data_IF_116224581806
#
_entry.id   IF_116224581806
#
_cell.length_a   1.000
_cell.length_b   1.000
_cell.length_c   1.000
_cell.angle_alpha   90.00
_cell.angle_beta   90.00
_cell.angle_gamma   90.00
#
_symmetry.space_group_name_H-M   'P 1'
#
loop_
_entity.id
_entity.type
_entity.pdbx_description
1 polymer ?
#
# COMPACT_ATOMS: atom_id res chain seq x y z
N UNK A 1 5.34 36.12 -66.06
CA UNK A 1 5.27 36.43 -64.48
C UNK A 1 4.90 35.38 -63.54
N UNK A 2 5.28 34.63 -63.00
CA UNK A 2 5.29 33.46 -62.52
C UNK A 2 5.73 33.45 -60.75
N UNK A 3 4.89 33.50 -59.83
CA UNK A 3 4.63 33.68 -58.68
C UNK A 3 5.35 32.41 -57.87
N UNK A 4 6.07 32.13 -57.12
CA UNK A 4 6.87 31.15 -56.49
C UNK A 4 6.16 31.46 -55.55
N UNK A 5 4.85 30.45 -54.77
CA UNK A 5 5.06 30.75 -52.90
C UNK A 5 5.88 29.52 -52.38
N UNK A 6 6.42 30.15 -52.05
CA UNK A 6 7.01 28.99 -50.44
C UNK A 6 6.79 29.19 -49.35
N UNK A 7 6.07 27.38 -49.52
CA UNK A 7 5.42 26.96 -48.46
C UNK A 7 6.67 26.67 -47.11
N UNK A 8 6.52 27.24 -46.19
CA UNK A 8 7.06 27.55 -45.04
C UNK A 8 6.10 25.71 -44.41
N UNK A 9 6.96 25.07 -44.45
CA UNK A 9 6.55 23.95 -43.26
C UNK A 9 6.99 24.00 -41.94
N UNK A 10 7.32 24.33 -41.21
CA UNK A 10 7.37 24.62 -39.46
C UNK A 10 7.10 23.12 -39.21
N UNK A 11 7.90 22.63 -39.15
CA UNK A 11 7.52 20.44 -38.09
C UNK A 11 7.63 21.09 -36.33
N UNK A 12 6.62 21.11 -36.27
CA UNK A 12 6.62 21.33 -34.57
C UNK A 12 6.84 19.88 -33.82
N UNK A 13 8.10 18.98 -33.50
CA UNK A 13 8.70 18.71 -33.25
C UNK A 13 8.26 18.75 -31.75
N UNK A 14 7.09 17.83 -31.45
CA UNK A 14 6.46 17.62 -29.87
C UNK A 14 7.76 16.97 -29.28
N UNK A 15 8.45 17.68 -27.71
CA UNK A 15 8.81 16.78 -27.51
C UNK A 15 8.58 16.25 -26.53
N UNK A 16 7.72 14.75 -26.33
CA UNK A 16 7.09 14.34 -25.34
C UNK A 16 8.39 14.33 -24.18
N UNK A 17 8.63 14.86 -23.23
CA UNK A 17 9.41 14.82 -22.13
C UNK A 17 8.62 13.85 -21.36
N UNK A 18 9.54 12.22 -21.26
CA UNK A 18 8.99 11.11 -21.07
C UNK A 18 9.83 11.46 -19.58
N UNK A 19 9.13 11.33 -18.37
CA UNK A 19 9.65 11.88 -17.31
C UNK A 19 9.68 10.22 -16.54
N UNK A 20 11.04 9.86 -17.02
CA UNK A 20 11.51 8.29 -16.35
C UNK A 20 11.38 8.80 -14.97
N UNK A 21 10.08 8.19 -14.35
CA UNK A 21 10.38 7.66 -12.75
C UNK A 21 10.56 6.50 -12.41
N UNK A 22 11.96 6.95 -12.22
CA UNK A 22 12.93 5.41 -11.83
C UNK A 22 12.18 4.39 -10.85
N UNK A 23 12.00 3.37 -11.34
CA UNK A 23 11.34 2.24 -11.20
C UNK A 23 11.74 1.72 -9.51
N UNK A 24 11.09 2.20 -8.83
CA UNK A 24 11.52 1.71 -7.19
C UNK A 24 11.71 0.39 -7.33
N UNK A 25 12.86 0.07 -6.36
CA UNK A 25 13.25 -0.97 -6.97
C UNK A 25 12.42 -2.14 -5.68
N UNK A 26 12.00 -3.66 -5.67
CA UNK A 26 11.28 -4.16 -5.25
C UNK A 26 12.10 -5.27 -4.30
N UNK A 27 12.04 -5.91 -3.36
CA UNK A 27 12.81 -7.17 -3.09
C UNK A 27 11.49 -8.13 -2.50
N UNK A 28 11.56 -9.24 -2.26
CA UNK A 28 10.61 -10.14 -1.91
C UNK A 28 10.84 -10.81 -0.21
N UNK A 29 10.19 -10.55 0.47
CA UNK A 29 10.64 -10.81 2.20
C UNK A 29 9.78 -12.09 2.56
N UNK A 30 10.45 -13.07 2.50
CA UNK A 30 9.50 -14.21 3.61
C UNK A 30 9.63 -13.81 5.22
N UNK A 31 8.51 -14.17 5.66
CA UNK A 31 8.36 -13.91 7.38
C UNK A 31 7.37 -15.51 7.77
N UNK A 32 8.67 -16.19 7.96
CA UNK A 32 8.55 -17.87 8.38
C UNK A 32 7.81 -17.84 9.63
N UNK A 33 7.65 -17.02 10.89
CA UNK A 33 7.14 -16.96 11.92
C UNK A 33 5.44 -16.53 11.28
N UNK A 34 4.83 -16.35 10.13
CA UNK A 34 3.54 -15.59 9.88
C UNK A 34 3.15 -16.29 8.32
N UNK A 35 4.25 -17.50 8.03
CA UNK A 35 4.21 -18.40 7.29
C UNK A 35 3.52 -17.60 5.35
N UNK A 36 4.12 -16.11 5.68
CA UNK A 36 4.05 -15.15 4.27
C UNK A 36 5.54 -14.71 3.44
N UNK A 37 4.89 -14.36 2.48
CA UNK A 37 6.14 -13.29 1.83
C UNK A 37 5.14 -12.45 1.24
N UNK A 38 5.93 -11.41 1.01
CA UNK A 38 5.12 -9.71 0.24
C UNK A 38 6.51 -8.98 -0.72
N UNK A 39 6.36 -8.54 -1.24
CA UNK A 39 7.48 -7.46 -2.22
C UNK A 39 7.44 -6.17 -1.47
N UNK A 40 8.53 -5.94 -1.14
CA UNK A 40 8.35 -4.01 -0.46
C UNK A 40 9.76 -3.24 -0.84
N UNK A 41 9.68 -2.09 -0.98
CA UNK A 41 10.55 -1.56 -2.00
C UNK A 41 11.86 -1.59 -1.04
N UNK A 42 13.11 -1.90 -1.54
CA UNK A 42 14.22 -2.08 -0.99
C UNK A 42 14.94 -0.88 -0.15
N UNK A 43 14.64 0.03 -0.22
CA UNK A 43 14.64 1.24 0.61
C UNK A 43 14.03 1.16 2.21
N UNK A 44 13.31 -0.16 2.08
CA UNK A 44 12.33 -0.16 3.37
C UNK A 44 13.23 -0.71 4.48
N UNK A 45 13.06 -0.59 5.44
CA UNK A 45 14.01 -1.33 6.48
C UNK A 45 13.14 -1.88 7.80
N UNK A 46 13.47 -2.86 8.69
CA UNK A 46 12.62 -3.06 9.74
C UNK A 46 12.52 -1.60 10.72
N UNK A 47 11.33 -1.28 10.98
CA UNK A 47 11.14 0.06 11.62
C UNK A 47 11.77 -0.21 13.11
N UNK A 48 12.65 0.93 13.85
CA UNK A 48 13.00 0.90 15.49
C UNK A 48 12.07 1.06 15.91
N UNK A 49 12.55 -0.11 17.23
CA UNK A 49 10.84 -0.03 18.19
C UNK A 49 10.45 1.12 18.71
N UNK A 50 11.70 2.34 19.13
CA UNK A 50 10.90 3.53 19.47
C UNK A 50 10.22 4.53 19.00
N UNK A 51 10.44 3.85 17.81
CA UNK A 51 9.79 4.93 15.69
C UNK A 51 8.51 4.25 16.06
N UNK A 52 8.41 2.94 16.19
CA UNK A 52 7.31 1.81 16.03
C UNK A 52 6.45 2.31 16.96
N UNK A 53 6.90 2.25 18.25
CA UNK A 53 5.70 2.67 19.51
C UNK A 53 5.27 4.46 19.35
N UNK A 54 5.60 4.84 18.85
CA UNK A 54 5.24 6.63 18.50
C UNK A 54 4.11 6.12 17.28
N UNK A 55 4.86 5.52 16.32
CA UNK A 55 3.51 5.25 15.06
C UNK A 55 2.33 4.38 15.01
N UNK A 56 2.58 3.57 15.65
CA UNK A 56 1.96 2.37 16.33
C UNK A 56 1.28 2.30 17.95
N UNK A 57 0.65 3.22 18.67
CA UNK A 57 0.92 3.51 20.13
C UNK A 57 0.27 2.24 20.78
N UNK A 58 -1.12 1.66 20.07
CA UNK A 58 -1.44 0.56 20.54
C UNK A 58 -0.66 -0.77 20.97
N UNK A 59 -0.86 -1.13 22.35
CA UNK A 59 -0.57 -2.86 21.92
C UNK A 59 -0.19 -3.79 21.37
N UNK A 60 -1.54 -3.36 20.44
CA UNK A 60 -2.28 -4.18 19.19
C UNK A 60 -1.62 -3.79 18.07
N UNK A 61 -0.21 -2.79 17.82
CA UNK A 61 0.46 -2.76 17.09
C UNK A 61 0.81 -4.02 16.14
N UNK A 62 0.63 -4.30 14.81
CA UNK A 62 1.22 -4.81 13.89
C UNK A 62 2.60 -5.99 14.25
N UNK A 63 2.57 -7.06 13.69
CA UNK A 63 4.03 -8.05 14.59
C UNK A 63 5.10 -7.93 13.57
N UNK A 64 5.13 -6.63 12.11
CA UNK A 64 6.05 -6.95 11.57
C UNK A 64 5.93 -5.08 10.67
N UNK A 65 6.56 -4.89 11.23
CA UNK A 65 6.64 -2.65 10.57
C UNK A 65 8.17 -2.35 10.11
N UNK A 66 7.66 -2.59 8.69
CA UNK A 66 9.17 -1.97 7.94
C UNK A 66 8.95 -0.60 7.33
N UNK A 67 9.48 0.50 6.95
CA UNK A 67 9.28 1.68 6.87
C UNK A 67 10.13 2.32 6.16
N UNK A 68 10.26 3.81 5.40
CA UNK A 68 11.42 4.36 5.14
C UNK A 68 12.12 5.04 5.81
N UNK A 69 13.50 5.65 5.80
CA UNK A 69 14.57 5.77 7.24
C UNK A 69 14.01 7.02 8.23
N UNK A 70 12.81 8.12 7.74
CA UNK A 70 12.05 8.70 8.25
C UNK A 70 10.67 8.21 9.03
N UNK A 71 10.26 6.66 8.48
CA UNK A 71 8.64 6.67 8.87
C UNK A 71 7.69 7.12 8.42
N UNK A 72 7.82 8.25 7.30
CA UNK A 72 7.14 8.28 6.31
C UNK A 72 6.23 7.37 5.52
N UNK A 73 6.72 6.46 5.12
CA UNK A 73 5.98 5.53 4.35
C UNK A 73 6.40 4.39 5.32
N UNK A 74 5.19 3.67 5.28
CA UNK A 74 5.15 1.98 6.14
C UNK A 74 4.54 1.15 5.97
N UNK A 75 4.75 -0.21 6.23
CA UNK A 75 4.69 -1.49 6.03
C UNK A 75 4.13 -1.92 7.28
N UNK A 76 2.77 -2.66 7.53
CA UNK A 76 2.68 -2.85 9.00
C UNK A 76 1.75 -4.28 8.36
N UNK A 77 2.23 -5.86 8.79
CA UNK A 77 1.85 -7.19 8.88
C UNK A 77 1.02 -7.46 10.14
N UNK A 78 -0.20 -7.74 10.45
CA UNK A 78 -0.45 -8.89 11.08
C UNK A 78 -1.10 -9.90 10.54
N UNK A 79 -0.93 -10.80 11.52
CA UNK A 79 -1.65 -12.29 10.58
C UNK A 79 -1.52 -13.36 12.30
N UNK A 80 -2.74 -14.17 11.75
CA UNK A 80 -2.84 -15.18 12.85
C UNK A 80 -3.30 -14.92 14.58
N UNK A 81 -3.47 -13.88 14.85
CA UNK A 81 -3.92 -13.18 16.12
C UNK A 81 -5.75 -13.37 16.26
N UNK A 82 -5.95 -13.37 14.98
CA UNK A 82 -7.40 -13.46 15.39
C UNK A 82 -8.42 -14.37 14.32
N UNK A 83 -9.15 -15.64 15.38
CA UNK A 83 -9.94 -16.17 14.12
C UNK A 83 -10.59 -15.57 12.88
N UNK A 84 -10.58 -15.81 11.38
CA UNK A 84 -11.81 -15.20 10.61
C UNK A 84 -11.42 -16.17 9.58
N UNK A 85 -12.89 -16.80 9.34
CA UNK A 85 -13.34 -17.69 8.36
C UNK A 85 -13.76 -16.39 7.18
N UNK A 86 -12.88 -17.62 5.66
CA UNK A 86 -12.96 -16.43 4.76
C UNK A 86 -14.80 -16.37 4.42
N UNK A 87 -15.84 -16.53 5.25
CA UNK A 87 -17.09 -15.96 5.09
C UNK A 87 -17.32 -15.32 5.98
N UNK A 88 -16.48 -15.13 7.08
CA UNK A 88 -16.63 -13.99 8.19
C UNK A 88 -16.41 -12.71 7.60
N UNK A 89 -15.16 -12.46 6.47
CA UNK A 89 -14.76 -11.60 5.94
C UNK A 89 -15.26 -10.17 5.28
N UNK A 90 -16.67 -10.48 4.61
CA UNK A 90 -17.62 -9.32 4.63
C UNK A 90 -17.95 -8.42 5.68
N UNK A 91 -18.34 -9.46 6.57
CA UNK A 91 -18.88 -8.69 7.76
C UNK A 91 -17.77 -7.93 8.49
N UNK A 92 -16.41 -8.60 8.64
CA UNK A 92 -15.04 -7.60 8.78
C UNK A 92 -14.99 -6.24 8.68
N UNK A 93 -15.08 -6.56 6.84
CA UNK A 93 -15.18 -5.34 5.88
C UNK A 93 -15.99 -3.99 6.35
N UNK A 94 -17.50 -4.73 6.35
CA UNK A 94 -18.80 -3.61 6.73
C UNK A 94 -17.77 -3.28 8.33
N UNK A 95 -18.21 -3.93 9.25
CA UNK A 95 -17.29 -3.65 10.68
C UNK A 95 -16.51 -2.46 10.60
N UNK A 96 -15.18 -2.70 9.51
CA UNK A 96 -14.14 -1.61 9.59
C UNK A 96 -14.71 -0.56 8.74
N UNK A 97 -15.83 -0.64 7.66
CA UNK A 97 -15.82 0.50 6.86
C UNK A 97 -16.97 1.77 7.88
N UNK A 98 -17.72 1.10 9.12
CA UNK A 98 -18.59 1.98 10.15
C UNK A 98 -17.75 2.39 11.12
N UNK A 99 -16.39 1.63 11.11
CA UNK A 99 -15.80 2.59 12.28
C UNK A 99 -14.72 3.89 11.85
N UNK A 100 -14.46 3.46 10.67
CA UNK A 100 -13.75 4.32 9.29
C UNK A 100 -14.26 5.54 8.80
N UNK A 101 -16.11 5.48 9.24
CA UNK A 101 -17.19 6.50 8.50
C UNK A 101 -16.30 8.05 8.63
N UNK A 102 -15.73 8.57 9.81
CA UNK A 102 -15.37 9.89 9.58
C UNK A 102 -14.47 10.07 8.55
N UNK A 103 -13.78 9.19 8.32
CA UNK A 103 -12.44 9.11 7.32
C UNK A 103 -12.96 8.52 5.47
N UNK A 104 -13.97 9.37 5.58
CA UNK A 104 -14.81 8.42 4.07
C UNK A 104 -14.16 7.14 3.18
N UNK A 105 -14.01 5.89 3.90
CA UNK A 105 -13.38 4.70 3.84
C UNK A 105 -14.22 4.39 2.12
N UNK A 106 -13.09 4.13 1.43
CA UNK A 106 -13.43 3.33 0.04
C UNK A 106 -13.29 2.00 0.06
N UNK A 107 -13.58 0.55 -0.21
CA UNK A 107 -13.32 -0.88 -0.10
C UNK A 107 -13.66 -1.18 -1.84
N UNK A 108 -12.71 -2.01 -2.24
CA UNK A 108 -12.29 -2.54 -3.11
C UNK A 108 -12.11 -3.96 -3.07
N UNK A 109 -12.86 -4.78 -4.00
CA UNK A 109 -12.91 -6.43 -3.65
C UNK A 109 -11.51 -6.89 -4.50
N UNK A 110 -10.82 -7.86 -3.67
CA UNK A 110 -9.06 -8.26 -4.48
C UNK A 110 -9.48 -9.57 -4.51
N UNK A 111 -9.00 -9.89 -5.08
CA UNK A 111 -8.42 -11.79 -4.92
C UNK A 111 -6.32 -11.57 -4.92
N UNK A 112 -5.96 -11.91 -3.57
CA UNK A 112 -4.60 -12.06 -3.58
C UNK A 112 -4.20 -13.64 -3.29
N UNK A 113 -3.33 -14.31 -3.88
CA UNK A 113 -2.59 -15.05 -3.69
C UNK A 113 -3.93 -16.58 -3.82
N UNK A 114 -4.68 -16.16 -4.69
CA UNK A 114 -6.29 -17.19 -4.79
C UNK A 114 -7.46 -16.91 -3.54
N UNK A 115 -6.98 -15.91 -2.42
CA UNK A 115 -7.50 -15.76 -1.41
C UNK A 115 -8.65 -14.79 -1.92
N UNK A 116 -9.94 -14.46 -1.89
CA UNK A 116 -11.02 -13.56 -1.02
C UNK A 116 -10.19 -12.04 -0.65
N UNK A 117 -9.75 -10.83 -0.83
CA UNK A 117 -9.51 -10.05 0.11
C UNK A 117 -10.43 -8.56 -0.17
N UNK A 118 -10.23 -7.69 0.81
CA UNK A 118 -10.57 -6.51 0.77
C UNK A 118 -9.54 -5.46 0.87
N UNK A 119 -9.18 -4.48 -0.20
CA UNK A 119 -8.55 -3.69 -0.21
C UNK A 119 -9.84 -1.97 0.58
N UNK A 120 -9.01 -1.90 1.53
CA UNK A 120 -9.82 -0.87 2.31
C UNK A 120 -8.90 0.85 2.26
N UNK A 121 -9.02 1.92 1.29
CA UNK A 121 -8.32 3.28 1.61
C UNK A 121 -9.18 3.90 2.08
N UNK A 122 -8.52 4.84 2.66
CA UNK A 122 -8.76 5.67 3.36
C UNK A 122 -7.81 7.19 4.27
N UNK A 123 -7.98 8.11 4.36
CA UNK A 123 -7.15 9.49 5.16
C UNK A 123 -7.92 9.74 6.22
N UNK A 124 -6.13 9.89 6.80
CA UNK A 124 -6.26 10.63 8.58
C UNK A 124 -5.68 11.44 8.51
N UNK A 125 -5.77 11.79 9.96
CA UNK A 125 -4.85 13.28 10.19
C UNK A 125 -4.02 12.91 11.21
N UNK A 126 -2.80 13.15 10.90
CA UNK A 126 -1.87 13.53 11.92
C UNK A 126 -1.59 15.23 12.27
N UNK A 127 -0.48 15.07 13.00
CA UNK A 127 -0.51 16.60 14.25
C UNK A 127 -0.57 17.25 13.00
N UNK A 128 0.88 17.36 11.14
CA UNK A 128 1.27 18.50 10.89
C UNK A 128 0.93 17.96 8.96
N UNK A 129 0.48 16.58 8.66
CA UNK A 129 0.18 16.21 8.15
C UNK A 129 -0.96 15.47 7.36
N UNK A 130 -1.41 14.95 6.52
CA UNK A 130 -2.50 14.12 6.02
C UNK A 130 -2.00 12.69 5.43
N UNK A 131 -2.24 11.47 6.29
CA UNK A 131 -2.07 10.47 5.71
C UNK A 131 -2.50 9.29 5.30
N UNK A 132 -2.27 8.78 3.96
CA UNK A 132 -3.30 7.89 3.27
C UNK A 132 -2.79 6.28 3.95
N UNK A 133 -3.63 5.58 3.75
CA UNK A 133 -4.16 4.43 4.98
C UNK A 133 -4.42 3.45 3.74
N UNK A 134 -3.64 2.45 3.53
CA UNK A 134 -4.45 1.03 2.43
C UNK A 134 -4.47 0.37 3.45
N UNK A 135 -5.09 -0.52 3.66
CA UNK A 135 -5.73 -2.01 4.55
C UNK A 135 -6.08 -2.92 3.14
N UNK A 136 -4.70 -4.21 3.38
CA UNK A 136 -5.37 -5.55 2.70
C UNK A 136 -6.17 -6.27 4.01
N UNK A 137 -7.00 -7.00 3.21
CA UNK A 137 -8.02 -7.78 4.73
C UNK A 137 -8.02 -9.05 3.94
N UNK A 138 -7.29 -9.91 4.26
CA UNK A 138 -7.95 -11.18 4.01
C UNK A 138 -8.09 -12.17 5.07
N UNK A 139 -8.26 -13.88 4.54
CA UNK A 139 -7.92 -14.61 5.67
C UNK A 139 -7.23 -16.02 4.78
N UNK A 140 -6.54 -16.69 5.73
CA UNK A 140 -5.90 -17.64 5.38
C UNK A 140 -5.82 -18.78 6.90
N UNK A 141 -6.11 -20.20 6.68
CA UNK A 141 -6.33 -20.83 7.41
C UNK A 141 -6.86 -20.76 8.80
N UNK A 142 -8.13 -20.09 8.42
CA UNK A 142 -9.05 -19.76 9.28
C UNK A 142 -8.65 -18.34 10.55
N UNK A 143 -7.71 -17.53 10.13
CA UNK A 143 -7.14 -16.32 10.50
C UNK A 143 -6.99 -15.50 10.05
N UNK A 144 -7.58 -14.10 10.75
CA UNK A 144 -7.00 -12.67 9.68
C UNK A 144 -5.90 -12.78 9.66
N UNK A 145 -5.79 -12.32 8.43
CA UNK A 145 -4.37 -11.33 7.56
C UNK A 145 -4.77 -10.11 7.32
N UNK A 146 -4.03 -9.27 8.01
CA UNK A 146 -4.21 -7.39 7.59
C UNK A 146 -2.63 -7.24 7.11
N UNK A 147 -2.82 -6.42 6.23
CA UNK A 147 -1.13 -5.84 5.77
C UNK A 147 -2.08 -4.53 5.42
N UNK A 148 -0.79 -3.47 6.19
CA UNK A 148 -1.42 -2.03 5.72
C UNK A 148 -0.28 -1.56 5.38
N UNK A 149 -0.12 -0.48 4.60
CA UNK A 149 0.51 0.67 4.00
C UNK A 149 0.23 2.14 3.89
N UNK A 150 1.17 3.01 4.97
CA UNK A 150 0.88 3.71 5.41
C UNK A 150 1.79 5.14 4.45
N UNK A 151 1.16 6.11 4.29
CA UNK A 151 2.18 6.82 3.75
C UNK A 151 1.46 8.91 4.24
N UNK A 152 2.64 9.20 4.18
CA UNK A 152 2.25 10.89 4.33
C UNK A 152 1.63 11.52 2.64
N UNK A 153 1.05 12.36 3.27
CA UNK A 153 0.85 13.39 1.56
C UNK A 153 1.94 13.52 1.06
N UNK A 154 2.77 13.72 1.56
CA UNK A 154 3.53 14.54 0.59
C UNK A 154 5.09 13.20 -0.19
N UNK A 155 4.30 12.08 0.10
CA UNK A 155 5.20 11.11 -0.38
C UNK A 155 4.05 10.22 -1.29
N UNK A 156 2.91 10.89 -1.48
CA UNK A 156 1.89 9.54 -2.04
C UNK A 156 1.98 9.65 -3.56
N UNK A 157 2.36 10.55 -4.26
CA UNK A 157 2.90 10.54 -5.58
C UNK A 157 4.07 9.34 -6.13
N UNK A 158 4.66 9.16 -5.06
CA UNK A 158 6.01 8.17 -4.55
C UNK A 158 5.67 6.62 -4.63
N UNK A 159 4.93 6.56 -3.47
CA UNK A 159 4.20 5.35 -2.73
C UNK A 159 2.94 4.79 -2.99
N UNK A 160 2.14 5.50 -3.79
CA UNK A 160 0.97 4.91 -3.20
C UNK A 160 0.70 3.98 -4.70
N UNK A 161 0.90 3.69 -5.95
CA UNK A 161 1.13 2.66 -7.01
C UNK A 161 2.16 1.44 -6.57
N UNK A 162 2.81 1.91 -5.49
CA UNK A 162 3.89 1.05 -5.22
C UNK A 162 3.38 -0.11 -3.91
N UNK A 163 2.68 0.91 -3.04
CA UNK A 163 1.57 0.21 -1.84
C UNK A 163 0.55 -0.61 -2.67
N UNK A 164 0.12 -0.08 -3.55
CA UNK A 164 -1.24 -1.12 -4.32
C UNK A 164 -0.17 -2.46 -4.12
N UNK A 165 0.80 -2.47 -5.38
CA UNK A 165 1.80 -3.43 -6.24
C UNK A 165 1.78 -4.16 -4.62
N UNK A 166 2.25 -3.83 -4.18
CA UNK A 166 3.27 -4.22 -2.39
C UNK A 166 1.95 -4.83 -1.84
N UNK A 167 1.06 -4.75 -1.55
CA UNK A 167 -0.66 -5.44 -0.86
C UNK A 167 -0.69 -6.79 -1.83
N UNK A 168 -0.89 -6.24 -2.78
CA UNK A 168 -1.20 -7.57 -3.86
C UNK A 168 -0.16 -8.44 -4.36
N UNK A 169 1.08 -8.20 -4.04
CA UNK A 169 2.16 -9.09 -3.99
C UNK A 169 2.36 -10.15 -2.67
N UNK A 170 1.10 -10.15 -1.89
CA UNK A 170 1.14 -10.72 -0.78
C UNK A 170 1.33 -12.39 -1.35
N UNK A 171 2.03 -13.09 -0.86
CA UNK A 171 1.64 -14.60 -1.04
C UNK A 171 1.85 -15.55 0.11
N UNK A 172 1.00 -16.60 0.48
CA UNK A 172 0.93 -17.51 1.87
C UNK A 172 2.07 -18.44 1.16
N UNK A 173 2.81 -19.34 2.38
CA UNK A 173 3.27 -20.67 2.13
C UNK A 173 2.42 -21.69 2.43
N UNK A 174 2.60 -22.82 1.23
CA UNK A 174 2.01 -24.12 1.74
C UNK A 174 2.18 -24.74 2.30
#
# INVERSE_FOLDING_TARGET
MTIIRKILVASFAMIMAISAHAEMKMERIYFPSLKLSIEIPQTFTPMPEDMAKIKYPSEKRPLVIYGDERGKASLGITAGRSAMSAAKLDMMKETMLKMLTNYSPQAEAMIVDGHKAWLITFRSQAADTEILNMLLMTSENEKAVQVSFNMTKDLETQYQDVARATLLSLKFDK
#
